data_IF_890865204223
#
_entry.id   IF_890865204223
#
_cell.length_a   1.000
_cell.length_b   1.000
_cell.length_c   1.000
_cell.angle_alpha   90.00
_cell.angle_beta   90.00
_cell.angle_gamma   90.00
#
_symmetry.space_group_name_H-M   'P 1'
#
loop_
_entity.id
_entity.type
_entity.pdbx_description
1 polymer ?
#
# COMPACT_ATOMS: atom_id res chain seq x y z
N UNK A 1 4.95 -1.74 -32.35
CA UNK A 1 4.22 -1.90 -31.00
C UNK A 1 2.74 -1.44 -30.87
N UNK A 2 2.21 -2.38 -30.64
CA UNK A 2 0.72 -2.11 -30.58
C UNK A 2 0.38 -0.80 -29.67
N UNK A 3 -1.13 -0.17 -29.91
CA UNK A 3 -1.12 0.74 -28.79
C UNK A 3 -1.70 0.81 -27.47
N UNK A 4 -1.58 -0.76 -27.50
CA UNK A 4 -2.69 -1.13 -26.43
C UNK A 4 -1.29 -1.16 -25.40
N UNK A 5 0.11 -1.75 -26.04
CA UNK A 5 1.05 -2.17 -24.98
C UNK A 5 1.47 -0.68 -24.12
N UNK A 6 1.54 0.21 -25.37
CA UNK A 6 1.91 2.06 -24.89
C UNK A 6 1.25 2.19 -23.26
N UNK A 7 -0.21 2.26 -23.31
CA UNK A 7 -1.00 2.58 -23.10
C UNK A 7 -0.94 1.68 -21.55
N UNK A 8 -0.70 0.46 -21.75
CA UNK A 8 -0.68 -0.27 -20.17
C UNK A 8 0.53 -0.11 -19.99
N UNK A 9 1.88 -0.23 -20.35
CA UNK A 9 3.04 0.80 -19.91
C UNK A 9 3.02 1.67 -18.90
N UNK A 10 2.07 2.43 -19.56
CA UNK A 10 2.00 4.05 -19.09
C UNK A 10 1.09 3.76 -17.69
N UNK A 11 0.01 3.05 -17.73
CA UNK A 11 -1.04 2.66 -16.74
C UNK A 11 -0.28 2.01 -15.36
N UNK A 12 0.87 1.13 -15.67
CA UNK A 12 1.22 0.31 -15.06
C UNK A 12 2.29 1.07 -13.93
N UNK A 13 3.54 1.77 -14.91
CA UNK A 13 4.39 2.40 -14.54
C UNK A 13 3.99 3.35 -13.61
N UNK A 14 3.47 4.44 -14.43
CA UNK A 14 2.90 6.12 -13.80
C UNK A 14 1.66 5.56 -12.88
N UNK A 15 1.19 4.56 -12.47
CA UNK A 15 0.25 4.30 -11.54
C UNK A 15 1.10 3.95 -10.47
N UNK A 16 1.82 2.74 -10.98
CA UNK A 16 2.84 2.31 -9.91
C UNK A 16 3.74 3.55 -9.45
N UNK A 17 4.51 4.37 -9.72
CA UNK A 17 5.21 5.47 -9.07
C UNK A 17 4.46 6.04 -8.25
N UNK A 18 3.34 6.73 -8.79
CA UNK A 18 1.88 7.07 -7.96
C UNK A 18 1.54 6.46 -6.64
N UNK A 19 1.10 5.36 -6.35
CA UNK A 19 1.11 3.85 -5.30
C UNK A 19 2.08 3.92 -4.58
N UNK A 20 3.08 3.23 -5.07
CA UNK A 20 4.65 2.82 -4.43
C UNK A 20 5.12 3.78 -3.44
N UNK A 21 4.82 5.47 -4.62
CA UNK A 21 6.09 6.10 -3.84
C UNK A 21 5.16 6.91 -3.41
N UNK A 22 3.32 6.82 -2.93
CA UNK A 22 2.80 7.60 -1.83
C UNK A 22 2.91 6.69 -0.81
N UNK A 23 2.89 5.66 -1.02
CA UNK A 23 3.15 4.53 0.08
C UNK A 23 4.54 4.93 1.01
N UNK A 24 5.45 4.77 0.39
CA UNK A 24 6.61 5.40 0.98
C UNK A 24 6.90 6.31 1.53
N UNK A 25 6.14 7.87 1.04
CA UNK A 25 6.09 8.82 1.51
C UNK A 25 5.36 8.73 2.71
N UNK A 26 4.34 7.95 2.75
CA UNK A 26 3.76 7.68 4.12
C UNK A 26 4.47 7.27 5.36
N UNK A 27 4.84 6.04 4.69
CA UNK A 27 5.28 5.60 5.59
C UNK A 27 6.75 5.65 6.56
N UNK A 28 7.53 6.30 5.58
CA UNK A 28 8.91 6.33 5.70
C UNK A 28 8.89 8.06 6.40
N UNK A 29 8.07 9.28 5.69
CA UNK A 29 8.02 10.64 5.95
C UNK A 29 7.17 10.94 6.84
N UNK A 30 6.27 10.64 6.29
CA UNK A 30 5.00 11.59 7.01
C UNK A 30 4.31 10.89 8.72
N UNK A 31 4.51 9.50 8.59
CA UNK A 31 3.83 8.75 9.68
C UNK A 31 5.24 9.35 10.85
N UNK A 32 6.35 8.73 10.66
CA UNK A 32 7.41 9.53 11.61
C UNK A 32 7.37 11.16 11.76
N UNK A 33 7.39 11.93 10.99
CA UNK A 33 7.05 13.24 11.35
C UNK A 33 5.73 13.61 12.03
N UNK A 34 4.71 12.72 12.16
CA UNK A 34 3.49 13.24 13.01
C UNK A 34 4.19 12.35 14.51
N UNK A 35 5.02 11.26 14.14
CA UNK A 35 4.86 10.75 15.22
C UNK A 35 5.64 11.71 16.17
N UNK A 36 6.90 12.58 15.82
CA UNK A 36 7.48 13.63 16.51
C UNK A 36 6.97 14.83 17.11
N UNK A 37 5.82 14.96 16.14
CA UNK A 37 5.30 16.08 16.15
C UNK A 37 4.36 16.68 17.63
N UNK A 38 3.86 14.79 17.73
CA UNK A 38 2.89 14.45 18.95
C UNK A 38 1.49 15.05 18.94
N UNK A 39 1.47 15.46 19.76
CA UNK A 39 -0.57 15.69 19.76
C UNK A 39 -0.96 17.03 18.61
N UNK A 40 0.22 17.54 18.43
CA UNK A 40 0.42 18.96 17.23
C UNK A 40 -0.01 18.48 15.92
N UNK A 41 0.19 16.85 15.70
CA UNK A 41 -0.17 16.64 14.22
C UNK A 41 -1.60 16.49 13.97
N UNK A 42 -2.20 15.76 15.26
CA UNK A 42 -4.22 15.80 14.97
C UNK A 42 -4.71 16.46 14.23
N UNK A 43 -5.07 17.66 13.85
CA UNK A 43 -5.46 18.12 12.71
C UNK A 43 -4.95 17.61 11.48
N UNK A 44 -4.15 17.74 11.36
CA UNK A 44 -3.34 16.98 9.69
C UNK A 44 -3.61 15.82 9.34
N UNK A 45 -3.50 15.16 10.56
CA UNK A 45 -3.48 13.52 10.48
C UNK A 45 -4.94 13.29 10.11
N UNK A 46 -6.28 14.13 10.58
CA UNK A 46 -7.39 13.86 10.33
C UNK A 46 -8.16 14.46 8.87
N UNK A 47 -7.46 15.03 8.52
CA UNK A 47 -7.44 15.99 6.79
C UNK A 47 -6.65 14.77 5.73
N UNK A 48 -5.75 14.31 6.00
CA UNK A 48 -4.97 13.62 5.38
C UNK A 48 -6.07 12.48 4.19
N UNK A 49 -6.77 11.41 5.26
CA UNK A 49 -7.78 10.71 4.29
C UNK A 49 -8.71 11.31 3.74
N UNK A 50 -9.08 12.58 3.88
CA UNK A 50 -9.77 13.37 3.42
C UNK A 50 -9.39 13.92 2.10
N UNK A 51 -8.00 13.76 1.95
CA UNK A 51 -7.75 14.35 0.51
C UNK A 51 -7.62 13.31 -1.19
N UNK A 52 -7.83 13.83 -1.98
CA UNK A 52 -8.15 13.25 -2.99
C UNK A 52 -7.13 11.49 -3.58
N UNK A 53 -6.09 11.94 -3.12
CA UNK A 53 -5.02 11.60 -3.61
C UNK A 53 -5.26 9.79 -2.35
N UNK A 54 -5.26 10.12 -1.52
CA UNK A 54 -5.39 9.44 -0.46
C UNK A 54 -6.46 8.28 -0.51
N UNK A 55 -7.62 9.07 -1.28
CA UNK A 55 -8.81 8.03 -1.38
C UNK A 55 -8.48 7.60 -2.39
N UNK A 56 -7.87 7.98 -3.78
CA UNK A 56 -7.90 7.23 -4.88
C UNK A 56 -6.38 6.35 -5.08
N UNK A 57 -5.75 6.39 -4.21
CA UNK A 57 -4.34 5.32 -3.77
C UNK A 57 -5.18 3.79 -4.46
N UNK A 58 -5.51 3.06 -3.29
CA UNK A 58 -6.15 1.83 -3.74
C UNK A 58 -6.49 1.23 -5.08
N UNK A 59 -7.46 2.60 -5.76
CA UNK A 59 -8.23 2.35 -6.96
C UNK A 59 -7.06 2.51 -8.03
N UNK A 60 -5.83 3.49 -7.37
CA UNK A 60 -4.72 3.91 -8.81
C UNK A 60 -3.99 2.70 -8.50
N UNK A 61 -3.87 1.79 -7.35
CA UNK A 61 -3.05 0.73 -7.34
C UNK A 61 -4.26 -0.77 -7.94
N UNK A 62 -5.18 -0.87 -7.56
CA UNK A 62 -5.84 -2.32 -8.56
C UNK A 62 -5.39 -1.81 -9.99
N UNK A 63 -6.02 -0.83 -10.51
CA UNK A 63 -5.79 -0.55 -11.95
C UNK A 63 -4.36 -0.91 -12.77
N UNK A 64 -3.08 -0.20 -11.82
CA UNK A 64 -2.17 -0.43 -12.16
C UNK A 64 -1.78 -2.17 -11.60
N UNK A 65 -2.29 -2.71 -10.87
CA UNK A 65 -2.05 -4.61 -10.87
C UNK A 65 -2.99 -5.25 -11.95
N UNK A 66 -4.34 -4.38 -12.36
CA UNK A 66 -4.54 -5.20 -13.47
C UNK A 66 -3.76 -5.17 -14.98
N UNK A 67 -3.56 -3.93 -15.30
CA UNK A 67 -2.79 -3.70 -16.25
C UNK A 67 -1.04 -4.08 -16.33
N UNK A 68 -0.80 -4.30 -15.09
CA UNK A 68 1.03 -5.27 -15.19
C UNK A 68 0.57 -7.13 -15.34
N UNK A 69 -0.96 -7.42 -14.59
CA UNK A 69 -1.28 -9.18 -15.64
C UNK A 69 -1.78 -8.93 -16.88
N UNK A 70 -2.07 -8.11 -17.38
CA UNK A 70 -2.71 -7.83 -18.61
C UNK A 70 -1.29 -7.34 -19.37
N UNK A 71 -0.09 -7.27 -19.01
CA UNK A 71 1.07 -6.83 -19.60
C UNK A 71 1.59 -8.45 -19.63
N UNK A 72 2.10 -8.87 -18.47
CA UNK A 72 2.45 -10.52 -18.37
C UNK A 72 1.73 -11.29 -18.87
N UNK A 73 0.20 -11.68 -19.07
CA UNK A 73 -0.71 -11.92 -20.36
C UNK A 73 -0.17 -11.47 -21.82
N UNK A 74 0.28 -10.61 -22.30
CA UNK A 74 0.48 -10.76 -23.30
C UNK A 74 2.10 -11.27 -23.80
N UNK A 75 3.09 -10.65 -23.14
CA UNK A 75 4.28 -11.54 -22.87
C UNK A 75 4.72 -12.61 -22.72
N UNK A 76 3.60 -13.43 -22.19
CA UNK A 76 3.78 -15.14 -21.77
C UNK A 76 2.96 -15.42 -22.79
N UNK A 77 2.60 -14.82 -23.79
CA UNK A 77 2.20 -15.54 -25.02
C UNK A 77 0.30 -16.14 -24.56
N UNK A 78 -0.12 -15.73 -23.06
CA UNK A 78 -1.07 -16.14 -22.68
C UNK A 78 -0.82 -16.89 -21.69
N UNK A 79 -0.28 -16.63 -20.92
CA UNK A 79 0.44 -17.57 -19.46
C UNK A 79 1.30 -18.51 -19.92
N UNK A 80 1.57 -18.79 -21.28
CA UNK A 80 2.57 -20.36 -21.70
C UNK A 80 3.10 -20.48 -20.52
N UNK A 81 3.43 -22.06 -20.31
CA UNK A 81 4.35 -22.50 -19.31
C UNK A 81 5.96 -22.15 -19.12
N UNK A 82 5.84 -22.25 -20.64
CA UNK A 82 7.50 -21.49 -20.96
C UNK A 82 8.29 -20.38 -20.50
N UNK A 83 7.38 -19.52 -20.56
CA UNK A 83 7.76 -17.78 -20.17
C UNK A 83 8.04 -18.19 -18.96
N UNK A 84 7.31 -18.56 -17.86
CA UNK A 84 7.42 -18.64 -16.10
C UNK A 84 8.55 -19.46 -15.98
N UNK A 85 9.07 -20.46 -17.06
CA UNK A 85 10.51 -20.76 -16.41
C UNK A 85 11.38 -20.12 -17.04
N UNK A 86 11.73 -18.75 -17.49
CA UNK A 86 12.66 -18.27 -17.44
C UNK A 86 13.60 -17.53 -16.54
N UNK A 87 14.18 -16.94 -16.41
CA UNK A 87 14.51 -15.97 -15.10
C UNK A 87 13.66 -14.64 -15.40
N UNK A 88 13.34 -13.73 -16.78
CA UNK A 88 12.33 -12.80 -16.86
C UNK A 88 11.05 -13.11 -16.24
N UNK A 89 10.51 -14.07 -16.65
CA UNK A 89 9.15 -14.59 -16.47
C UNK A 89 9.07 -14.79 -14.81
N UNK A 90 9.90 -15.51 -14.57
CA UNK A 90 10.02 -15.86 -12.93
C UNK A 90 10.26 -14.40 -11.64
N UNK A 91 11.05 -13.74 -12.58
CA UNK A 91 11.36 -12.39 -11.46
C UNK A 91 9.71 -11.58 -11.70
N UNK A 92 9.55 -11.40 -12.99
CA UNK A 92 8.10 -10.86 -13.07
C UNK A 92 7.02 -11.04 -12.08
N UNK A 93 6.55 -12.52 -11.92
CA UNK A 93 5.82 -13.36 -11.16
C UNK A 93 5.96 -13.17 -9.79
N UNK A 94 7.28 -13.20 -9.22
CA UNK A 94 7.70 -12.79 -7.54
C UNK A 94 7.40 -11.24 -7.10
N UNK A 95 7.19 -10.07 -8.75
CA UNK A 95 7.51 -9.31 -8.03
C UNK A 95 5.57 -8.43 -7.98
N UNK A 96 4.99 -9.66 -8.84
CA UNK A 96 3.37 -9.30 -9.14
C UNK A 96 2.74 -9.83 -8.02
N UNK A 97 3.38 -11.00 -7.54
CA UNK A 97 2.66 -11.95 -5.99
C UNK A 97 3.17 -10.65 -4.45
N UNK A 98 4.54 -10.29 -4.64
CA UNK A 98 4.92 -9.84 -3.51
C UNK A 98 3.77 -8.48 -3.65
N UNK A 99 3.73 -7.82 -4.85
CA UNK A 99 2.79 -6.12 -4.38
C UNK A 99 1.44 -6.77 -4.87
N UNK A 100 0.47 -8.04 -5.42
CA UNK A 100 -0.40 -8.13 -4.51
C UNK A 100 -0.67 -8.86 -2.95
N UNK A 101 0.18 -9.11 -2.46
CA UNK A 101 0.30 -9.74 -0.99
C UNK A 101 0.24 -8.22 -0.20
N UNK A 102 1.42 -7.06 -0.65
CA UNK A 102 1.61 -6.24 0.18
C UNK A 102 0.45 -5.48 -0.05
N UNK A 103 -0.75 -5.25 -1.26
CA UNK A 103 -1.64 -4.73 -1.38
C UNK A 103 -2.63 -5.14 -0.30
N UNK A 104 -2.95 -6.52 0.06
CA UNK A 104 -3.95 -7.02 0.65
C UNK A 104 -3.81 -7.03 2.37
N UNK A 105 -2.21 -6.98 2.87
CA UNK A 105 -1.93 -6.47 3.92
C UNK A 105 -2.30 -5.08 4.24
N UNK A 106 -2.31 -3.97 3.29
CA UNK A 106 -2.73 -2.72 3.47
C UNK A 106 -4.20 -2.99 3.35
N UNK A 107 -4.89 -2.99 3.00
CA UNK A 107 -5.89 -3.28 2.78
C UNK A 107 -7.22 -4.12 3.62
N UNK A 108 -6.37 -5.25 3.88
CA UNK A 108 -7.00 -6.15 5.39
C UNK A 108 -7.14 -6.00 6.47
N UNK A 109 -5.67 -5.60 6.48
CA UNK A 109 -5.24 -5.09 8.09
C UNK A 109 -4.50 -4.06 8.56
N UNK A 110 -3.73 -2.87 7.99
CA UNK A 110 -3.58 -1.74 8.25
C UNK A 110 -4.49 -0.87 8.21
N UNK A 111 -5.12 -0.66 7.29
CA UNK A 111 -6.22 0.01 6.77
C UNK A 111 -7.19 -0.12 7.55
N UNK A 112 -7.98 -1.26 8.17
CA UNK A 112 -8.75 -1.60 9.28
C UNK A 112 -8.09 -0.95 10.85
N UNK A 113 -7.01 -1.75 10.76
CA UNK A 113 -6.30 -1.50 12.31
C UNK A 113 -6.55 -0.12 12.71
N UNK A 114 -6.42 1.01 11.53
CA UNK A 114 -6.23 2.42 11.50
C UNK A 114 -7.43 3.09 11.64
N UNK A 115 -8.41 2.60 11.21
CA UNK A 115 -9.71 3.22 10.92
C UNK A 115 -10.68 2.94 12.40
N UNK A 116 -10.05 1.35 12.64
CA UNK A 116 -11.34 1.36 13.99
C UNK A 116 -10.02 1.83 14.99
N UNK A 117 -9.08 2.18 15.18
CA UNK A 117 -8.05 3.09 16.05
C UNK A 117 -8.74 4.54 15.90
N UNK A 118 -9.11 5.42 14.93
CA UNK A 118 -9.53 6.73 14.83
C UNK A 118 -10.80 6.77 15.38
N UNK A 119 -12.01 5.74 15.01
CA UNK A 119 -13.03 5.55 15.60
C UNK A 119 -13.29 5.58 16.81
N UNK A 120 -12.66 5.02 17.74
CA UNK A 120 -12.20 4.45 19.49
C UNK A 120 -11.54 5.79 19.99
N UNK A 121 -10.60 6.78 19.17
CA UNK A 121 -10.37 7.86 19.62
C UNK A 121 -11.19 8.92 19.64
N UNK A 122 -12.50 8.89 18.75
CA UNK A 122 -13.55 9.62 18.84
C UNK A 122 -13.99 9.71 20.31
N UNK A 123 -13.77 8.25 20.65
CA UNK A 123 -15.29 7.95 21.09
C UNK A 123 -14.82 8.07 22.87
N UNK A 124 -13.48 8.76 22.93
CA UNK A 124 -12.60 8.90 24.34
C UNK A 124 -12.77 10.51 24.86
N UNK A 125 -13.52 11.41 24.17
CA UNK A 125 -13.99 12.35 24.03
C UNK A 125 -15.33 12.23 25.09
N UNK A 126 -15.95 11.56 25.21
CA UNK A 126 -17.31 10.94 25.31
C UNK A 126 -17.14 10.02 26.96
N UNK A 127 -16.12 9.61 27.07
CA UNK A 127 -15.80 8.37 28.15
C UNK A 127 -15.87 9.24 30.13
N UNK A 128 -16.91 8.79 30.28
CA UNK A 128 -17.00 9.73 31.35
C UNK A 128 -16.02 8.83 32.65
N UNK A 129 -16.42 7.65 32.82
CA UNK A 129 -14.99 7.29 33.66
C UNK A 129 -13.32 7.11 33.48
N UNK A 130 -12.29 6.99 34.50
CA UNK A 130 -11.02 7.00 34.06
C UNK A 130 -10.44 5.70 33.49
N UNK A 131 -11.46 4.79 33.97
CA UNK A 131 -10.96 3.00 33.40
C UNK A 131 -11.17 2.78 32.14
N UNK A 132 -12.49 3.40 31.41
CA UNK A 132 -12.75 2.80 30.48
C UNK A 132 -12.01 3.61 29.86
N UNK A 133 -12.16 5.10 29.91
CA UNK A 133 -10.34 5.85 28.85
C UNK A 133 -9.45 4.80 29.21
N UNK A 134 -8.63 4.57 30.00
CA UNK A 134 -7.28 3.68 29.51
C UNK A 134 -7.59 2.77 29.24
N UNK A 135 -9.00 1.83 28.83
CA UNK A 135 -9.05 0.74 28.34
C UNK A 135 -9.08 1.05 27.29
N UNK A 136 -9.50 1.96 26.55
CA UNK A 136 -9.91 2.49 24.90
C UNK A 136 -8.38 3.14 24.65
N UNK A 137 -7.79 3.68 25.68
CA UNK A 137 -6.24 4.20 25.31
C UNK A 137 -5.50 3.35 24.67
N UNK A 138 -5.80 2.12 25.54
CA UNK A 138 -4.99 1.26 25.59
C UNK A 138 -4.78 0.19 23.82
N UNK A 139 -6.24 0.10 23.60
CA UNK A 139 -6.78 -0.60 22.48
C UNK A 139 -6.22 0.06 21.42
N UNK A 140 -6.56 1.64 21.35
CA UNK A 140 -6.25 2.73 20.58
C UNK A 140 -4.39 2.57 20.00
N UNK A 141 -3.62 1.82 20.69
CA UNK A 141 -2.44 2.09 20.95
C UNK A 141 -1.86 0.72 20.49
N UNK A 142 -2.74 -0.42 20.52
CA UNK A 142 -2.95 -1.82 20.04
C UNK A 142 -2.59 -1.43 18.44
N UNK A 143 -3.83 -0.70 18.25
CA UNK A 143 -4.51 -0.74 17.06
C UNK A 143 -3.53 -0.28 15.85
N UNK A 144 -3.38 1.14 16.25
CA UNK A 144 -2.21 1.83 16.04
C UNK A 144 -1.02 1.30 15.73
N UNK A 145 0.05 0.38 16.90
CA UNK A 145 0.85 -0.42 16.40
C UNK A 145 0.80 -1.14 15.44
N UNK A 146 -0.30 -1.86 15.19
CA UNK A 146 -0.98 -3.33 14.31
C UNK A 146 -0.79 -2.59 12.81
N UNK A 147 -1.13 -1.53 12.54
CA UNK A 147 -1.65 -1.00 11.72
C UNK A 147 0.02 0.09 11.30
N UNK A 148 0.65 0.53 11.66
CA UNK A 148 2.59 0.69 11.53
C UNK A 148 2.68 -0.67 10.83
N UNK A 149 3.34 -1.62 11.85
CA UNK A 149 3.82 -2.81 11.51
C UNK A 149 3.45 -3.27 10.08
N UNK A 150 2.19 -3.56 10.11
CA UNK A 150 1.44 -4.22 8.38
C UNK A 150 1.20 -3.54 7.36
N UNK A 151 1.58 -2.28 7.87
CA UNK A 151 2.06 -0.92 6.61
C UNK A 151 3.56 -0.95 6.22
N UNK A 152 4.21 -0.99 7.48
CA UNK A 152 5.78 -1.28 7.30
C UNK A 152 6.11 -2.56 6.34
N UNK A 153 5.19 -3.42 6.52
CA UNK A 153 5.86 -4.75 5.77
C UNK A 153 5.25 -4.70 4.63
N UNK A 154 3.82 -3.74 4.20
CA UNK A 154 3.61 -4.03 3.00
C UNK A 154 4.33 -2.97 2.17
N UNK A 155 4.93 -1.78 2.63
CA UNK A 155 5.55 -0.98 1.89
C UNK A 155 7.28 -1.80 1.95
N UNK A 156 7.52 -2.43 2.45
CA UNK A 156 8.53 -3.34 1.71
C UNK A 156 9.07 -3.87 1.13
N UNK A 157 7.55 -5.06 1.21
CA UNK A 157 6.89 -5.94 0.07
C UNK A 157 6.90 -5.10 -1.60
N UNK A 158 6.30 -3.90 -1.21
CA UNK A 158 5.95 -3.26 -2.71
C UNK A 158 7.78 -2.33 -2.99
N UNK A 159 8.19 -2.42 -2.07
CA UNK A 159 9.74 -2.01 -2.69
C UNK A 159 10.37 -2.90 -3.28
N UNK A 160 10.66 -4.46 -2.88
CA UNK A 160 10.91 -5.35 -3.43
C UNK A 160 10.63 -6.00 -4.85
N UNK A 161 8.93 -5.29 -4.42
CA UNK A 161 8.61 -5.83 -6.18
C UNK A 161 8.63 -5.16 -6.77
N UNK A 162 8.94 -3.74 -6.51
CA UNK A 162 9.09 -2.41 -8.08
C UNK A 162 10.55 -2.96 -8.20
N UNK A 163 11.39 -2.71 -6.88
CA UNK A 163 12.97 -3.50 -7.69
C UNK A 163 13.07 -4.73 -8.58
N UNK A 164 12.13 -5.74 -8.34
CA UNK A 164 12.42 -6.80 -8.90
C UNK A 164 11.66 -7.04 -10.38
N UNK A 165 10.43 -5.77 -10.48
CA UNK A 165 9.83 -5.85 -11.92
C UNK A 165 10.94 -4.53 -13.09
N UNK A 166 11.94 -3.79 -12.13
CA UNK A 166 12.85 -3.36 -12.65
C UNK A 166 13.92 -3.84 -13.76
N UNK A 167 14.59 -4.74 -12.85
CA UNK A 167 15.58 -5.70 -12.99
C UNK A 167 15.27 -6.70 -14.41
N UNK A 168 13.86 -7.01 -13.98
CA UNK A 168 13.32 -8.28 -14.84
C UNK A 168 13.60 -8.56 -15.80
N UNK A 169 13.50 -7.17 -16.75
CA UNK A 169 13.91 -7.08 -18.50
C UNK A 169 15.27 -7.36 -18.77
N UNK A 170 16.41 -7.38 -17.60
CA UNK A 170 17.70 -8.19 -17.93
C UNK A 170 18.29 -8.93 -17.25
N UNK A 171 17.43 -9.89 -16.84
CA UNK A 171 17.49 -11.14 -16.78
C UNK A 171 16.95 -12.20 -17.47
#
# INVERSE_FOLDING_TARGET
MSGELIVLRLLHVVGGVVWVGGVVLMHFVLLPSVAQAGPAAGPVMAAIPQQRLFRWLPAIAVITMLAGIRLLWVASAGFAKEYFLTWTGHTYSVGALLAIVGFLIAMLVSRPSAMRAGQLMGQLAGAGDDATRAQLQAEVARLRGRAGRFGGLSTILLLTATAAMAIARYL
#
